data_IF_930221867533
#
_entry.id   IF_930221867533
#
_cell.length_a   1.000
_cell.length_b   1.000
_cell.length_c   1.000
_cell.angle_alpha   90.00
_cell.angle_beta   90.00
_cell.angle_gamma   90.00
#
_symmetry.space_group_name_H-M   'P 1'
#
loop_
_entity.id
_entity.type
_entity.pdbx_description
1 polymer ?
#
# COMPACT_ATOMS: atom_id res chain seq x y z
N UNK A 1 -46.22 23.60 12.72
CA UNK A 1 -45.72 22.14 13.15
C UNK A 1 -46.54 21.07 13.18
N UNK A 2 -45.64 20.38 13.11
CA UNK A 2 -46.48 18.88 12.72
C UNK A 2 -46.64 18.57 13.77
N UNK A 3 -47.68 17.70 13.57
CA UNK A 3 -49.04 17.20 14.82
C UNK A 3 -48.36 15.46 15.03
N UNK A 4 -48.32 14.89 15.51
CA UNK A 4 -48.56 13.04 15.63
C UNK A 4 -49.88 12.84 16.89
N UNK A 5 -50.23 12.38 16.60
CA UNK A 5 -51.47 11.86 17.36
C UNK A 5 -51.86 10.29 17.42
N UNK A 6 -51.57 9.71 18.12
CA UNK A 6 -51.29 8.31 18.63
C UNK A 6 -52.85 7.54 19.43
N UNK A 7 -53.10 6.59 18.88
CA UNK A 7 -54.71 6.41 19.24
C UNK A 7 -54.36 4.50 19.52
N UNK A 8 -55.52 4.10 20.41
CA UNK A 8 -54.99 2.93 20.79
C UNK A 8 -53.94 2.65 21.36
N UNK A 9 -53.45 3.75 22.21
CA UNK A 9 -52.40 2.75 23.18
C UNK A 9 -52.56 1.81 24.28
N UNK A 10 -51.22 1.24 24.24
CA UNK A 10 -52.06 -0.08 25.27
C UNK A 10 -51.63 0.64 26.61
N UNK A 11 -53.18 0.13 27.59
CA UNK A 11 -53.02 0.71 29.06
C UNK A 11 -51.71 0.63 29.84
N UNK A 12 -51.00 -0.68 30.05
CA UNK A 12 -49.99 -1.00 30.48
C UNK A 12 -48.96 0.52 29.92
N UNK A 13 -48.62 0.84 28.87
CA UNK A 13 -47.56 1.24 28.55
C UNK A 13 -48.11 2.68 28.74
N UNK A 14 -49.07 3.07 28.43
CA UNK A 14 -49.60 4.22 29.16
C UNK A 14 -49.30 4.84 30.33
N UNK A 15 -49.72 3.49 31.40
CA UNK A 15 -49.50 3.61 32.82
C UNK A 15 -47.98 3.83 33.06
N UNK A 16 -47.08 3.40 32.42
CA UNK A 16 -45.78 3.26 31.99
C UNK A 16 -44.77 4.76 31.87
N UNK A 17 -45.23 5.30 30.75
CA UNK A 17 -45.31 6.99 30.46
C UNK A 17 -45.52 7.77 31.36
N UNK A 18 -46.56 7.49 31.99
CA UNK A 18 -47.17 8.61 33.24
C UNK A 18 -46.70 8.79 34.72
N UNK A 19 -45.74 7.10 34.78
CA UNK A 19 -45.15 7.22 36.17
C UNK A 19 -44.00 7.93 36.04
N UNK A 20 -43.33 7.78 34.48
CA UNK A 20 -42.05 8.18 34.18
C UNK A 20 -41.91 9.74 33.96
N UNK A 21 -43.24 10.22 33.03
CA UNK A 21 -43.37 11.56 33.21
C UNK A 21 -42.96 12.49 34.41
N UNK A 22 -44.30 11.66 35.30
CA UNK A 22 -44.20 12.54 37.15
C UNK A 22 -42.66 12.13 37.95
N UNK A 23 -42.29 10.79 37.39
CA UNK A 23 -40.64 10.87 38.08
C UNK A 23 -39.49 12.18 37.51
N UNK A 24 -40.33 12.59 36.48
CA UNK A 24 -39.34 13.58 35.66
C UNK A 24 -39.38 14.86 35.50
N UNK A 25 -40.44 15.12 36.62
CA UNK A 25 -41.26 16.35 36.78
C UNK A 25 -41.97 16.96 35.01
N UNK A 26 -42.08 15.89 34.14
CA UNK A 26 -42.79 16.57 32.83
C UNK A 26 -44.24 16.23 32.95
N UNK A 27 -45.20 16.78 31.79
CA UNK A 27 -46.05 16.22 31.55
C UNK A 27 -46.00 14.84 30.48
N UNK A 28 -47.20 14.27 30.65
CA UNK A 28 -47.47 13.43 30.08
C UNK A 28 -46.71 13.61 28.11
N UNK A 29 -46.85 14.25 27.51
CA UNK A 29 -46.84 14.90 26.26
C UNK A 29 -45.35 15.48 26.27
N UNK A 30 -44.50 16.37 27.05
CA UNK A 30 -43.51 15.99 27.13
C UNK A 30 -42.34 15.06 27.58
N UNK A 31 -42.65 13.98 28.46
CA UNK A 31 -41.87 12.59 28.21
C UNK A 31 -42.02 11.43 27.29
N UNK A 32 -43.57 11.61 26.61
CA UNK A 32 -43.40 10.90 25.25
C UNK A 32 -42.53 11.48 23.64
N UNK A 33 -42.52 13.16 24.16
CA UNK A 33 -41.39 14.01 23.01
C UNK A 33 -40.18 13.99 23.26
N UNK A 34 -39.54 13.10 24.65
CA UNK A 34 -38.77 12.82 25.44
C UNK A 34 -37.86 12.12 24.63
N UNK A 35 -39.08 10.54 25.05
CA UNK A 35 -38.70 9.88 24.63
C UNK A 35 -38.64 9.45 22.79
N UNK A 36 -39.33 9.94 22.20
CA UNK A 36 -39.33 10.11 20.46
C UNK A 36 -37.74 10.54 20.35
N UNK A 37 -37.36 11.50 21.37
CA UNK A 37 -36.25 12.23 20.46
C UNK A 37 -34.70 11.81 20.46
N UNK A 38 -34.70 10.51 21.80
CA UNK A 38 -34.30 9.80 22.08
C UNK A 38 -34.16 8.50 21.35
N UNK A 39 -34.99 8.11 21.06
CA UNK A 39 -35.32 6.84 19.99
C UNK A 39 -34.59 7.42 18.84
N UNK A 40 -35.84 8.55 17.67
CA UNK A 40 -35.31 9.26 16.66
C UNK A 40 -34.02 10.37 17.48
N UNK A 41 -32.88 10.38 17.67
CA UNK A 41 -32.27 11.51 17.35
C UNK A 41 -32.37 12.39 16.64
N UNK A 42 -32.22 13.53 15.94
CA UNK A 42 -31.46 14.45 15.28
C UNK A 42 -30.76 13.96 15.08
N UNK A 43 -30.44 13.15 14.20
CA UNK A 43 -29.15 12.33 13.27
C UNK A 43 -29.18 14.06 12.07
N UNK A 44 -28.44 15.14 12.34
CA UNK A 44 -27.81 15.58 11.58
C UNK A 44 -27.10 14.51 11.24
N UNK A 45 -27.30 13.80 10.31
CA UNK A 45 -25.79 13.39 9.15
C UNK A 45 -25.12 13.96 8.43
N UNK A 46 -24.30 13.63 8.50
CA UNK A 46 -23.05 14.41 8.52
C UNK A 46 -23.48 15.15 6.76
N UNK A 47 -22.62 15.99 6.54
CA UNK A 47 -23.54 16.56 4.97
C UNK A 47 -22.48 15.31 4.08
N UNK A 48 -22.23 15.22 3.07
CA UNK A 48 -21.01 14.15 2.13
C UNK A 48 -20.15 14.60 1.80
N UNK A 49 -20.02 15.99 2.15
CA UNK A 49 -18.52 16.88 2.73
C UNK A 49 -18.05 16.49 3.89
N UNK A 50 -19.00 16.33 4.27
CA UNK A 50 -18.14 16.26 6.42
C UNK A 50 -17.68 14.86 6.13
N UNK A 51 -18.49 13.54 5.54
CA UNK A 51 -17.86 12.49 5.89
C UNK A 51 -17.07 12.16 4.71
N UNK A 52 -17.05 12.78 3.91
CA UNK A 52 -15.39 12.69 2.98
C UNK A 52 -14.51 13.24 3.78
N UNK A 53 -14.70 14.21 4.32
CA UNK A 53 -13.21 15.03 4.88
C UNK A 53 -13.04 14.46 6.06
N UNK A 54 -14.14 13.26 6.86
CA UNK A 54 -13.85 12.40 8.10
C UNK A 54 -12.98 10.88 7.73
N UNK A 55 -13.35 10.62 6.40
CA UNK A 55 -12.74 9.28 5.85
C UNK A 55 -11.30 9.80 5.17
N UNK A 56 -11.20 11.18 4.62
CA UNK A 56 -9.68 11.16 4.67
C UNK A 56 -9.02 11.61 5.74
N UNK A 57 -9.55 12.30 6.82
CA UNK A 57 -8.68 12.64 7.43
C UNK A 57 -8.20 11.34 8.33
N UNK A 58 -9.02 9.95 8.68
CA UNK A 58 -8.75 8.93 8.95
C UNK A 58 -8.06 7.74 8.32
N UNK A 59 -7.64 8.09 6.87
CA UNK A 59 -6.68 7.77 6.12
C UNK A 59 -5.08 8.23 6.34
N UNK A 60 -5.35 9.75 6.56
CA UNK A 60 -4.01 9.90 6.81
C UNK A 60 -3.70 9.94 8.40
N UNK A 61 -4.27 9.76 8.75
CA UNK A 61 -4.00 9.15 10.29
C UNK A 61 -3.33 7.47 10.31
N UNK A 62 -4.26 6.90 9.33
CA UNK A 62 -3.48 5.59 9.08
C UNK A 62 -2.37 5.40 7.97
N UNK A 63 -2.23 6.56 7.30
CA UNK A 63 -1.19 6.53 6.65
C UNK A 63 0.27 6.52 7.97
N UNK A 64 -0.19 7.25 8.33
CA UNK A 64 1.11 8.19 9.29
C UNK A 64 1.64 7.06 10.47
N UNK A 65 0.03 6.42 10.42
CA UNK A 65 0.90 5.10 11.86
C UNK A 65 1.20 4.09 10.77
N UNK A 66 1.04 3.89 9.69
CA UNK A 66 1.57 2.54 8.90
C UNK A 66 3.49 3.28 8.33
N UNK A 67 3.29 4.55 8.18
CA UNK A 67 4.56 4.78 7.67
C UNK A 67 5.83 4.44 8.96
N UNK A 68 5.36 5.05 10.41
CA UNK A 68 5.81 4.49 11.52
C UNK A 68 6.21 2.91 11.93
N UNK A 69 5.04 2.04 11.42
CA UNK A 69 5.08 0.83 11.67
C UNK A 69 6.47 0.30 10.53
N UNK A 70 5.90 0.62 9.65
CA UNK A 70 6.76 -0.01 8.39
C UNK A 70 8.44 0.85 8.74
N UNK A 71 9.21 1.04 9.61
CA UNK A 71 10.37 1.99 9.73
C UNK A 71 10.48 2.80 8.12
N UNK A 72 9.86 3.51 7.57
CA UNK A 72 9.74 4.48 6.57
C UNK A 72 10.95 5.43 7.61
N UNK A 73 10.75 6.09 8.51
CA UNK A 73 11.06 7.50 8.94
C UNK A 73 12.54 6.44 8.91
N UNK A 74 13.25 5.42 9.40
CA UNK A 74 14.47 5.60 9.62
C UNK A 74 15.31 5.44 8.11
N UNK A 75 14.67 4.97 7.18
CA UNK A 75 15.56 5.38 5.70
C UNK A 75 16.08 6.82 5.28
N UNK A 76 14.82 7.82 5.96
CA UNK A 76 14.77 9.24 5.63
C UNK A 76 15.81 9.75 6.99
N UNK A 77 16.14 9.24 7.86
CA UNK A 77 16.84 9.59 8.85
C UNK A 77 16.19 10.93 9.64
N UNK A 78 14.85 10.41 9.99
CA UNK A 78 14.01 11.43 10.43
C UNK A 78 13.33 10.88 11.29
N UNK A 79 12.69 11.68 12.81
CA UNK A 79 12.06 11.27 14.04
C UNK A 79 10.86 10.46 13.68
N UNK A 80 10.01 10.72 12.26
CA UNK A 80 9.02 10.70 12.11
C UNK A 80 7.59 11.55 12.31
N UNK A 81 7.88 13.16 13.01
CA UNK A 81 6.84 13.77 13.65
C UNK A 81 6.06 14.26 12.21
N UNK A 82 4.71 14.84 12.92
CA UNK A 82 4.06 15.43 11.94
C UNK A 82 4.75 16.74 11.58
N UNK A 83 5.36 17.35 12.24
CA UNK A 83 6.76 18.27 11.75
C UNK A 83 6.97 18.33 10.56
N UNK A 84 8.06 17.30 10.75
CA UNK A 84 8.98 16.50 9.57
C UNK A 84 7.93 16.04 8.39
N UNK A 85 7.21 15.10 8.32
CA UNK A 85 5.79 15.00 7.54
C UNK A 85 5.75 16.39 6.70
N UNK A 86 5.23 17.14 7.61
CA UNK A 86 4.51 19.06 7.06
C UNK A 86 5.87 19.32 6.04
N UNK A 87 7.09 19.50 6.42
CA UNK A 87 8.40 19.96 5.85
C UNK A 87 8.90 19.01 4.72
N UNK A 88 8.35 17.80 4.77
CA UNK A 88 8.92 16.92 3.61
C UNK A 88 7.41 16.90 2.53
N UNK A 89 6.34 17.25 2.69
CA UNK A 89 5.55 17.78 1.79
C UNK A 89 4.96 19.29 1.67
N UNK A 90 6.48 19.94 1.93
CA UNK A 90 6.07 21.38 1.46
C UNK A 90 5.11 22.11 1.77
N UNK A 91 4.53 21.92 2.84
CA UNK A 91 3.69 23.11 3.99
C UNK A 91 4.66 23.68 4.89
N UNK A 92 4.38 24.88 4.35
CA UNK A 92 4.64 25.89 5.03
C UNK A 92 4.63 26.17 7.06
N UNK A 93 3.72 25.29 7.57
CA UNK A 93 4.20 24.91 8.90
C UNK A 93 2.69 23.42 9.29
N UNK A 94 2.89 22.91 9.96
CA UNK A 94 2.13 21.68 10.59
C UNK A 94 0.62 21.79 10.58
N UNK A 95 0.49 23.39 10.65
CA UNK A 95 -0.78 23.47 11.17
C UNK A 95 -1.98 23.15 9.74
N UNK A 96 -1.92 23.03 8.53
CA UNK A 96 -2.21 22.93 7.30
C UNK A 96 -2.98 21.32 7.60
N UNK A 97 -1.50 20.53 7.79
CA UNK A 97 -1.45 18.79 7.90
C UNK A 97 -2.31 18.47 9.07
N UNK A 98 -2.39 19.31 10.34
CA UNK A 98 -3.48 18.89 11.75
C UNK A 98 -4.47 19.10 11.13
N UNK A 99 -5.12 20.20 10.69
CA UNK A 99 -6.23 20.77 10.39
C UNK A 99 -6.89 19.44 9.02
N UNK A 100 -5.86 18.85 8.12
CA UNK A 100 -6.52 17.81 7.18
C UNK A 100 -6.75 16.36 8.07
N UNK A 101 -5.86 16.19 9.09
CA UNK A 101 -5.86 14.93 10.14
C UNK A 101 -7.05 14.92 11.35
N UNK A 102 -7.54 16.57 11.26
CA UNK A 102 -8.60 16.53 12.19
C UNK A 102 -9.99 16.46 11.65
N UNK A 103 -9.88 16.81 10.48
CA UNK A 103 -11.23 16.85 9.28
C UNK A 103 -11.81 18.03 9.40
N UNK A 104 -10.69 19.11 9.93
CA UNK A 104 -11.17 20.43 9.78
C UNK A 104 -10.87 21.26 8.50
N UNK A 105 -10.27 20.60 7.63
CA UNK A 105 -9.81 21.49 5.75
C UNK A 105 -9.97 20.37 5.62
N UNK A 106 -10.61 20.26 4.30
CA UNK A 106 -10.60 19.65 2.78
C UNK A 106 -8.99 18.99 2.51
N UNK A 107 -8.62 18.09 2.08
CA UNK A 107 -7.45 17.95 1.77
C UNK A 107 -7.51 17.82 0.22
N UNK A 108 -6.32 19.04 -0.54
CA UNK A 108 -6.57 19.59 -2.01
C UNK A 108 -5.66 18.19 -2.35
N UNK A 109 -5.79 17.91 -4.08
CA UNK A 109 -5.43 17.11 -5.06
C UNK A 109 -3.80 17.34 -4.58
N UNK A 110 -3.25 18.49 -5.07
CA UNK A 110 -1.81 19.16 -4.95
C UNK A 110 -1.61 19.05 -3.59
N UNK A 111 -2.46 18.72 -2.54
CA UNK A 111 -2.44 18.09 -1.33
C UNK A 111 -1.80 16.24 -1.22
N UNK A 112 -2.61 15.80 -1.93
CA UNK A 112 -2.57 14.48 -1.59
C UNK A 112 -1.73 14.00 -2.69
N UNK A 113 -1.13 14.45 -4.07
CA UNK A 113 -0.03 13.80 -4.83
C UNK A 113 1.60 14.77 -3.99
N UNK A 114 1.24 15.82 -3.26
CA UNK A 114 2.97 15.35 -2.75
C UNK A 114 3.00 14.80 -1.59
N UNK A 115 1.87 14.43 -0.97
CA UNK A 115 1.92 13.17 -0.06
C UNK A 115 2.30 11.63 -1.02
N UNK A 116 1.58 11.39 -1.57
CA UNK A 116 2.35 10.31 -2.68
C UNK A 116 3.51 10.33 -3.25
N UNK A 117 4.09 11.64 -3.96
CA UNK A 117 5.55 12.03 -4.13
C UNK A 117 6.90 11.42 -3.01
N UNK A 118 5.89 11.98 -1.33
CA UNK A 118 7.32 11.69 -0.73
C UNK A 118 6.90 10.05 -0.29
N UNK A 119 5.65 10.11 0.61
CA UNK A 119 5.89 8.64 0.86
C UNK A 119 5.49 7.52 -0.25
N UNK A 120 5.18 7.44 -0.94
CA UNK A 120 4.67 6.35 -1.96
C UNK A 120 2.95 6.13 -1.61
N UNK A 121 2.16 6.60 -1.04
CA UNK A 121 1.37 6.52 -0.83
C UNK A 121 0.42 6.71 -1.96
N UNK A 122 -0.74 5.67 -2.49
CA UNK A 122 -1.56 6.07 -3.44
C UNK A 122 -2.52 7.99 -3.26
N UNK A 123 -2.41 8.54 -3.68
CA UNK A 123 -3.42 9.63 -3.68
C UNK A 123 -4.73 9.26 -3.95
N UNK A 124 -4.99 8.27 -4.86
CA UNK A 124 -6.51 7.77 -5.12
C UNK A 124 -7.46 7.02 -3.40
N UNK A 125 -6.18 6.32 -3.08
CA UNK A 125 -6.30 5.39 -1.51
C UNK A 125 -6.38 6.71 -0.71
N UNK A 126 -5.95 7.53 -0.46
CA UNK A 126 -5.97 8.94 0.30
C UNK A 126 -7.16 9.21 0.02
N UNK A 127 -7.46 9.67 -0.85
CA UNK A 127 -9.26 10.65 -1.39
C UNK A 127 -10.02 10.18 -1.10
N UNK A 128 -10.14 8.60 -1.80
CA UNK A 128 -11.77 8.03 -2.16
C UNK A 128 -11.15 6.36 -1.19
N UNK A 129 -10.23 5.77 -1.07
CA UNK A 129 -10.22 4.34 -0.66
C UNK A 129 -10.22 3.28 -2.15
N UNK A 130 -10.36 4.06 -3.34
CA UNK A 130 -10.12 2.87 -4.46
C UNK A 130 -8.91 2.39 -4.74
N UNK A 131 -8.18 2.83 -3.84
CA UNK A 131 -6.59 1.73 -4.63
C UNK A 131 -6.51 0.79 -3.01
N UNK A 132 -4.99 0.23 -3.26
CA UNK A 132 -4.28 0.13 -2.09
C UNK A 132 -3.44 1.32 -1.72
N UNK A 133 -3.33 1.10 -0.06
CA UNK A 133 -2.52 2.13 0.27
C UNK A 133 -0.97 2.36 -0.23
N UNK A 134 -0.25 1.58 -0.51
CA UNK A 134 1.02 1.24 -1.36
C UNK A 134 1.13 0.48 -2.69
N UNK A 135 0.51 1.24 -3.59
CA UNK A 135 0.06 0.75 -4.63
C UNK A 135 1.50 -0.68 -5.45
N UNK A 136 1.17 -1.93 -5.92
CA UNK A 136 1.73 -2.70 -6.21
C UNK A 136 1.82 -2.59 -8.00
N UNK A 137 2.75 -2.43 -8.57
CA UNK A 137 2.59 -2.21 -10.54
C UNK A 137 2.60 -3.97 -10.61
N UNK A 138 1.72 -4.14 -11.81
CA UNK A 138 1.93 -4.88 -12.63
C UNK A 138 3.21 -5.33 -13.42
N UNK A 139 4.29 -5.77 -13.47
CA UNK A 139 5.53 -5.32 -14.10
C UNK A 139 5.64 -6.16 -15.39
N UNK A 140 4.83 -6.94 -15.97
CA UNK A 140 4.72 -7.92 -17.14
C UNK A 140 5.71 -7.67 -17.93
N UNK A 141 5.22 -5.86 -17.81
CA UNK A 141 6.11 -5.09 -18.99
C UNK A 141 7.29 -4.62 -18.44
N UNK A 142 8.55 -4.91 -18.17
CA UNK A 142 8.98 -4.88 -16.98
C UNK A 142 10.44 -4.17 -17.40
N UNK A 143 10.56 -3.48 -19.05
CA UNK A 143 11.27 -2.46 -19.34
C UNK A 143 11.24 -1.20 -18.53
N UNK A 144 10.38 -0.53 -18.36
CA UNK A 144 10.10 0.96 -18.08
C UNK A 144 10.07 0.72 -16.48
N UNK A 145 9.77 0.17 -15.55
CA UNK A 145 10.12 -0.50 -14.56
C UNK A 145 11.54 -0.58 -14.67
N UNK A 146 12.37 -0.79 -15.03
CA UNK A 146 13.91 -1.92 -14.50
C UNK A 146 14.86 -0.23 -15.47
N UNK A 147 13.92 0.45 -16.22
CA UNK A 147 15.30 1.14 -17.63
C UNK A 147 13.65 2.36 -16.94
N UNK A 148 13.44 3.09 -16.01
CA UNK A 148 12.58 4.20 -16.01
C UNK A 148 13.49 5.56 -16.55
N UNK A 149 12.42 6.06 -17.62
CA UNK A 149 13.35 7.86 -18.37
C UNK A 149 13.42 8.78 -16.93
N UNK A 150 12.72 8.94 -15.90
CA UNK A 150 13.09 9.32 -14.92
C UNK A 150 14.32 9.57 -14.08
N UNK A 151 15.80 10.72 -14.38
CA UNK A 151 17.20 10.00 -14.34
C UNK A 151 16.76 10.16 -12.12
N UNK A 152 17.77 9.27 -12.65
CA UNK A 152 17.97 8.65 -10.97
C UNK A 152 18.91 7.42 -10.76
N UNK A 153 19.47 7.09 -9.26
CA UNK A 153 20.75 6.32 -8.73
C UNK A 153 19.56 4.94 -8.24
N UNK A 154 19.18 4.18 -9.12
CA UNK A 154 18.76 3.16 -9.38
C UNK A 154 19.02 1.81 -8.29
N UNK A 155 18.45 1.16 -7.24
CA UNK A 155 19.09 -0.05 -7.01
C UNK A 155 17.37 -0.62 -6.97
N UNK A 156 17.72 -2.14 -7.43
CA UNK A 156 16.37 -3.29 -8.07
C UNK A 156 16.42 -4.10 -6.58
N UNK A 157 15.52 -4.25 -5.67
CA UNK A 157 15.55 -5.83 -4.76
C UNK A 157 14.96 -6.70 -5.12
N UNK A 158 14.93 -7.59 -5.97
CA UNK A 158 14.05 -8.85 -6.69
C UNK A 158 14.28 -10.13 -5.53
N UNK A 159 12.66 -9.88 -5.34
CA UNK A 159 12.75 -10.73 -4.09
C UNK A 159 11.30 -11.72 -4.41
N UNK A 160 11.93 -13.39 -4.28
CA UNK A 160 10.87 -14.40 -4.43
C UNK A 160 10.43 -14.66 -3.36
N UNK A 161 9.00 -14.10 -3.28
CA UNK A 161 8.24 -13.48 -2.58
C UNK A 161 6.79 -14.45 -2.09
N UNK A 162 7.54 -15.30 -0.91
CA UNK A 162 6.88 -16.81 -0.59
C UNK A 162 7.69 -18.03 -0.33
N UNK A 163 6.95 -18.85 0.44
CA UNK A 163 7.89 -20.32 0.74
C UNK A 163 7.25 -21.67 -0.07
N UNK A 164 9.00 -22.23 -0.15
CA UNK A 164 8.42 -23.76 -0.82
C UNK A 164 8.86 -23.83 -2.70
N UNK A 165 8.39 -25.07 -2.88
CA UNK A 165 8.97 -24.88 -4.49
C UNK A 165 7.97 -24.52 -5.46
N UNK A 166 6.46 -24.14 -5.32
CA UNK A 166 5.50 -24.12 -5.61
C UNK A 166 5.74 -22.22 -6.36
N UNK A 167 4.46 -22.09 -6.96
CA UNK A 167 4.70 -21.06 -7.98
C UNK A 167 4.30 -19.56 -7.03
N UNK A 168 5.45 -19.08 -7.07
CA UNK A 168 6.32 -18.10 -6.23
C UNK A 168 6.31 -16.78 -6.89
N UNK A 169 5.60 -15.77 -6.37
CA UNK A 169 5.80 -14.45 -7.64
C UNK A 169 6.85 -13.88 -6.83
N UNK A 170 7.44 -13.05 -8.11
CA UNK A 170 8.38 -12.24 -7.94
C UNK A 170 8.21 -10.91 -7.90
N UNK A 171 8.58 -10.39 -6.43
CA UNK A 171 8.22 -9.05 -6.18
C UNK A 171 9.15 -8.36 -6.64
N UNK A 172 9.25 -7.34 -6.75
CA UNK A 172 10.37 -6.12 -7.09
C UNK A 172 10.24 -4.92 -6.27
N UNK A 173 11.33 -4.79 -5.51
CA UNK A 173 11.33 -3.11 -4.38
C UNK A 173 12.34 -2.10 -6.18
N UNK A 174 12.19 -1.34 -6.36
CA UNK A 174 13.16 -0.29 -6.84
C UNK A 174 13.14 1.29 -5.54
N UNK A 175 14.23 1.44 -5.55
CA UNK A 175 14.77 2.31 -4.59
C UNK A 175 15.50 3.29 -5.76
N UNK A 176 15.12 4.54 -5.31
CA UNK A 176 16.01 5.42 -6.17
C UNK A 176 16.85 6.60 -4.87
N UNK A 177 17.68 6.21 -4.37
CA UNK A 177 18.80 7.19 -3.67
C UNK A 177 18.98 8.24 -3.55
N UNK A 178 18.47 8.93 -5.37
CA UNK A 178 18.73 10.55 -5.11
C UNK A 178 17.81 11.63 -4.40
N UNK A 179 16.39 10.86 -4.44
CA UNK A 179 15.23 11.04 -3.54
C UNK A 179 14.67 10.47 -2.07
N UNK A 180 15.40 9.40 -2.05
CA UNK A 180 14.82 8.19 -1.20
C UNK A 180 13.45 7.23 -1.82
N UNK A 181 12.96 7.57 -2.84
CA UNK A 181 11.71 6.89 -3.48
C UNK A 181 11.70 5.49 -3.66
N UNK A 182 11.08 4.97 -3.15
CA UNK A 182 10.09 3.70 -3.56
C UNK A 182 9.11 3.66 -4.56
N UNK A 183 9.12 2.47 -5.10
CA UNK A 183 8.19 1.64 -6.16
C UNK A 183 8.44 -0.32 -5.97
N UNK A 184 7.16 -0.34 -6.15
CA UNK A 184 6.60 -1.82 -5.62
C UNK A 184 6.26 -2.29 -6.78
N UNK A 185 6.66 -3.64 -7.19
CA UNK A 185 6.04 -4.60 -8.50
C UNK A 185 5.84 -6.26 -8.49
N UNK A 186 5.37 -6.34 -9.08
CA UNK A 186 5.14 -7.99 -9.17
C UNK A 186 5.06 -8.29 -10.37
N UNK A 187 5.72 -9.35 -10.54
CA UNK A 187 5.37 -9.99 -12.21
C UNK A 187 3.89 -10.92 -11.86
N UNK A 188 3.08 -10.42 -12.50
CA UNK A 188 1.86 -10.85 -12.17
C UNK A 188 1.21 -12.10 -13.84
N UNK A 189 0.70 -13.18 -13.27
CA UNK A 189 0.69 -13.78 -14.18
C UNK A 189 1.76 -14.33 -15.46
N UNK A 190 2.84 -13.93 -15.62
CA UNK A 190 3.63 -13.83 -16.55
C UNK A 190 4.88 -15.31 -16.72
N UNK A 191 5.01 -14.94 -15.23
CA UNK A 191 6.17 -16.13 -14.88
C UNK A 191 6.00 -16.28 -13.71
N UNK A 192 6.51 -17.42 -12.58
CA UNK A 192 7.14 -17.54 -11.30
C UNK A 192 8.02 -17.67 -11.45
N UNK A 193 9.06 -17.95 -9.31
CA UNK A 193 9.92 -18.09 -9.26
C UNK A 193 9.76 -19.83 -8.66
N UNK A 194 9.29 -20.69 -9.16
CA UNK A 194 8.83 -22.05 -8.47
C UNK A 194 8.67 -22.98 -10.22
N UNK A 195 8.59 -23.78 -8.98
CA UNK A 195 7.76 -25.64 -9.90
C UNK A 195 6.42 -25.22 -10.57
N UNK A 196 5.93 -26.02 -11.48
CA UNK A 196 4.98 -25.76 -12.31
C UNK A 196 3.90 -25.12 -12.99
N UNK A 197 5.17 -24.11 -13.69
CA UNK A 197 4.77 -22.80 -14.66
C UNK A 197 4.79 -23.49 -15.96
N UNK A 198 5.25 -24.17 -16.45
CA UNK A 198 4.69 -24.25 -18.49
C UNK A 198 5.55 -23.92 -18.84
N UNK A 199 5.80 -24.57 -20.25
CA UNK A 199 6.83 -23.78 -21.47
C UNK A 199 6.07 -22.32 -21.65
N UNK A 200 5.26 -21.67 -21.39
CA UNK A 200 5.22 -20.71 -21.87
C UNK A 200 5.70 -19.40 -20.88
N UNK A 201 5.37 -19.95 -19.16
CA UNK A 201 6.18 -19.10 -18.26
C UNK A 201 7.39 -19.12 -17.81
N UNK A 202 8.30 -20.26 -18.35
CA UNK A 202 9.45 -20.41 -18.37
C UNK A 202 10.09 -19.48 -19.61
N UNK A 203 9.55 -19.58 -20.58
CA UNK A 203 10.18 -18.67 -21.72
C UNK A 203 9.73 -17.21 -21.04
N UNK A 204 8.62 -16.96 -20.73
CA UNK A 204 8.84 -15.53 -20.09
C UNK A 204 9.76 -15.21 -19.20
N UNK A 205 10.53 -16.00 -18.20
CA UNK A 205 11.32 -15.59 -17.48
C UNK A 205 13.09 -16.33 -17.67
N UNK A 206 12.77 -16.80 -18.79
CA UNK A 206 14.18 -16.67 -19.64
C UNK A 206 14.07 -15.61 -20.39
N UNK A 207 13.32 -14.74 -21.09
CA UNK A 207 13.09 -13.56 -21.92
C UNK A 207 13.46 -12.71 -20.46
N UNK A 208 13.11 -12.97 -19.34
CA UNK A 208 13.69 -11.65 -18.25
C UNK A 208 14.46 -11.51 -17.73
N UNK A 209 15.29 -12.90 -17.42
CA UNK A 209 16.46 -13.40 -16.74
C UNK A 209 17.78 -12.21 -18.15
N UNK A 210 17.54 -12.80 -19.56
CA UNK A 210 18.42 -12.41 -20.38
C UNK A 210 18.14 -10.72 -20.34
N UNK A 211 17.02 -10.28 -20.37
CA UNK A 211 16.92 -8.95 -20.19
C UNK A 211 17.55 -8.42 -19.35
N UNK A 212 17.55 -8.93 -17.94
CA UNK A 212 18.39 -8.12 -16.46
C UNK A 212 19.59 -8.46 -16.79
N UNK A 213 20.57 -9.66 -17.34
CA UNK A 213 21.54 -9.86 -17.73
C UNK A 213 22.47 -8.95 -18.68
N UNK A 214 21.57 -8.90 -19.79
CA UNK A 214 22.12 -7.61 -20.98
C UNK A 214 21.96 -6.34 -20.37
N UNK A 215 21.68 -6.05 -19.58
CA UNK A 215 21.53 -4.47 -18.22
C UNK A 215 22.29 -4.42 -17.27
N UNK A 216 22.50 -5.77 -16.50
CA UNK A 216 23.51 -5.53 -15.52
C UNK A 216 24.19 -4.92 -15.29
N UNK A 217 25.27 -4.35 -16.44
CA UNK A 217 26.45 -3.15 -16.60
C UNK A 217 25.61 -2.04 -15.51
N UNK A 218 24.61 -1.36 -15.44
CA UNK A 218 23.82 -0.28 -15.19
C UNK A 218 23.29 -0.51 -13.97
N UNK A 219 22.03 -1.81 -13.79
CA UNK A 219 21.60 -1.78 -13.13
C UNK A 219 21.91 -2.07 -11.73
N UNK A 220 21.90 -2.03 -10.51
CA UNK A 220 22.22 -2.20 -9.62
C UNK A 220 21.00 -3.35 -8.76
N UNK A 221 21.28 -4.51 -9.21
CA UNK A 221 20.69 -6.15 -8.78
C UNK A 221 21.00 -6.85 -7.48
N UNK A 222 20.03 -7.01 -6.96
CA UNK A 222 20.33 -7.67 -5.26
C UNK A 222 19.28 -8.68 -5.26
N UNK A 223 18.98 -9.72 -4.86
CA UNK A 223 18.35 -11.04 -4.98
C UNK A 223 18.20 -11.42 -3.68
N UNK A 224 16.97 -12.06 -3.34
CA UNK A 224 16.41 -11.89 -1.75
C UNK A 224 14.95 -13.16 -1.93
N UNK A 225 15.08 -13.76 -0.33
CA UNK A 225 13.98 -14.67 -0.69
C UNK A 225 13.11 -14.09 0.87
N UNK A 226 11.91 -13.98 0.43
CA UNK A 226 10.86 -13.21 1.42
C UNK A 226 9.75 -14.42 2.14
N UNK A 227 9.38 -14.22 3.63
CA UNK A 227 8.00 -15.39 3.95
C UNK A 227 7.46 -14.49 4.25
N UNK A 228 6.04 -13.75 3.91
CA UNK A 228 5.37 -12.31 4.23
C UNK A 228 4.44 -13.25 4.63
N UNK A 229 4.28 -14.46 5.26
CA UNK A 229 3.51 -15.49 6.39
C UNK A 229 2.18 -14.93 5.74
N UNK A 230 1.61 -14.04 6.66
CA UNK A 230 -0.03 -13.55 6.15
C UNK A 230 -0.42 -11.92 5.59
N UNK A 231 0.58 -11.37 5.08
CA UNK A 231 0.74 -9.91 4.74
C UNK A 231 0.41 -9.70 3.34
N UNK A 232 -0.36 -8.93 2.80
CA UNK A 232 -1.06 -8.91 1.95
C UNK A 232 0.01 -7.74 1.20
N UNK A 233 0.14 -8.17 0.32
CA UNK A 233 1.13 -6.97 -0.95
C UNK A 233 0.32 -5.55 -0.93
N UNK A 234 1.13 -4.55 -0.90
CA UNK A 234 0.44 -3.20 -0.97
C UNK A 234 -0.36 -2.68 0.34
N UNK A 235 -0.12 -3.89 1.66
CA UNK A 235 -0.63 -3.08 2.69
C UNK A 235 0.60 -2.73 3.40
N UNK A 236 1.71 -3.04 3.28
CA UNK A 236 2.65 -2.20 4.04
C UNK A 236 3.67 -1.06 2.84
N UNK A 237 4.26 -0.03 3.49
CA UNK A 237 5.65 0.21 2.72
C UNK A 237 6.60 -0.53 2.40
N UNK A 238 7.34 -0.33 1.45
CA UNK A 238 8.29 -1.31 0.75
C UNK A 238 9.58 -1.58 2.06
N UNK A 239 10.28 -0.02 2.57
CA UNK A 239 10.62 -0.33 3.78
C UNK A 239 10.61 -1.44 5.26
N UNK A 240 9.15 -1.74 5.07
CA UNK A 240 8.58 -3.16 5.64
C UNK A 240 9.14 -4.45 5.28
N UNK A 241 9.75 -4.36 4.19
CA UNK A 241 9.85 -5.81 3.38
C UNK A 241 11.25 -5.43 3.65
N UNK A 242 12.23 -4.57 3.38
CA UNK A 242 13.66 -4.26 3.41
C UNK A 242 14.17 -4.18 4.83
N UNK A 243 13.82 -4.33 5.83
CA UNK A 243 13.97 -4.00 6.81
C UNK A 243 13.67 -5.02 7.73
N UNK A 244 13.17 -6.30 7.43
CA UNK A 244 12.47 -7.37 8.03
C UNK A 244 13.62 -8.76 8.01
N UNK A 245 13.43 -8.95 9.57
CA UNK A 245 14.31 -10.27 9.51
C UNK A 245 14.04 -11.83 8.67
N UNK A 246 12.62 -11.47 8.02
CA UNK A 246 12.56 -12.46 7.38
C UNK A 246 12.81 -12.13 6.09
N UNK A 247 13.43 -11.18 5.43
CA UNK A 247 14.53 -11.22 4.57
C UNK A 247 16.06 -11.81 4.33
N UNK A 248 15.87 -12.41 3.64
CA UNK A 248 16.67 -13.59 3.92
C UNK A 248 17.60 -12.92 1.90
N UNK A 249 18.50 -12.14 2.29
CA UNK A 249 19.80 -12.00 1.27
C UNK A 249 20.35 -13.25 0.42
N UNK A 250 20.06 -13.38 -0.82
CA UNK A 250 20.96 -14.70 -1.30
C UNK A 250 21.62 -14.30 -3.01
N UNK A 251 22.27 -14.91 -3.41
CA UNK A 251 22.74 -15.13 -4.78
C UNK A 251 22.05 -15.69 -5.58
N UNK A 252 20.22 -16.13 -5.89
CA UNK A 252 19.94 -16.95 -6.90
C UNK A 252 20.15 -16.25 -8.32
N UNK A 253 19.76 -14.91 -8.16
CA UNK A 253 19.96 -14.19 -9.16
C UNK A 253 21.38 -14.40 -10.23
N UNK A 254 22.12 -14.11 -9.28
CA UNK A 254 23.69 -14.42 -9.99
C UNK A 254 23.88 -15.84 -10.39
N UNK A 255 23.81 -16.99 -9.70
CA UNK A 255 23.58 -17.92 -9.95
C UNK A 255 23.10 -18.53 -11.25
N UNK A 256 21.63 -18.04 -11.83
CA UNK A 256 20.89 -18.26 -12.46
C UNK A 256 21.69 -17.66 -13.83
N UNK A 257 22.24 -16.43 -13.28
CA UNK A 257 23.06 -15.93 -14.65
C UNK A 257 24.11 -16.63 -15.17
N UNK A 258 25.00 -17.62 -14.46
CA UNK A 258 25.53 -18.36 -14.29
C UNK A 258 25.11 -19.93 -15.11
N UNK A 259 23.98 -20.05 -15.07
CA UNK A 259 23.35 -21.74 -15.38
C UNK A 259 23.57 -22.56 -14.44
N UNK A 260 23.68 -21.91 -13.40
CA UNK A 260 23.66 -22.18 -12.18
C UNK A 260 22.36 -22.75 -11.50
N UNK A 261 21.75 -24.13 -10.88
CA UNK A 261 20.86 -24.29 -10.44
C UNK A 261 21.41 -24.53 -8.96
N UNK A 262 20.25 -23.72 -7.99
CA UNK A 262 20.72 -23.43 -6.46
C UNK A 262 19.84 -24.03 -5.29
N UNK A 263 18.68 -24.09 -6.11
CA UNK A 263 17.51 -24.71 -5.15
C UNK A 263 16.57 -25.70 -5.90
N UNK A 264 15.70 -26.74 -5.43
CA UNK A 264 14.92 -27.23 -6.23
C UNK A 264 13.79 -26.67 -7.13
N UNK A 265 13.34 -25.72 -6.59
CA UNK A 265 12.47 -24.83 -7.49
C UNK A 265 13.19 -24.56 -8.76
N UNK A 266 14.41 -24.27 -8.96
CA UNK A 266 15.02 -23.94 -10.27
C UNK A 266 15.38 -24.75 -10.95
N UNK A 267 14.79 -26.43 -11.08
CA UNK A 267 15.21 -27.46 -11.68
C UNK A 267 14.52 -27.40 -12.81
N UNK A 268 13.40 -26.99 -12.89
CA UNK A 268 12.12 -26.62 -14.14
C UNK A 268 12.70 -26.06 -15.12
N UNK A 269 13.70 -24.89 -14.65
CA UNK A 269 14.41 -23.86 -15.67
C UNK A 269 16.01 -24.58 -16.28
N UNK A 270 16.21 -25.66 -15.93
CA UNK A 270 17.42 -26.47 -16.50
C UNK A 270 17.89 -26.04 -17.71
N UNK A 271 16.48 -26.38 -19.22
CA UNK A 271 16.69 -26.70 -20.17
C UNK A 271 16.86 -24.84 -20.97
N UNK A 272 16.51 -23.96 -20.47
CA UNK A 272 17.01 -22.64 -20.57
C UNK A 272 17.66 -22.08 -19.96
N UNK A 273 18.41 -22.23 -18.61
CA UNK A 273 19.92 -21.78 -18.15
C UNK A 273 20.90 -21.57 -19.06
N UNK A 274 21.22 -22.50 -19.89
CA UNK A 274 22.78 -22.56 -21.36
C UNK A 274 22.35 -21.39 -21.81
N UNK A 275 20.93 -21.10 -22.25
CA UNK A 275 21.04 -19.68 -23.08
C UNK A 275 21.10 -18.49 -22.26
N UNK A 276 20.16 -18.42 -21.02
CA UNK A 276 20.43 -17.18 -19.93
C UNK A 276 22.26 -17.38 -19.53
N UNK A 277 22.87 -18.77 -19.54
CA UNK A 277 24.31 -18.14 -19.13
C UNK A 277 25.02 -17.73 -20.67
N UNK A 278 24.71 -17.91 -21.77
CA UNK A 278 25.38 -17.43 -23.29
C UNK A 278 24.97 -16.24 -23.24
N UNK A 279 23.97 -15.72 -22.98
CA UNK A 279 23.76 -14.39 -22.99
C UNK A 279 24.87 -13.21 -22.99
N UNK A 280 24.56 -12.47 -24.02
CA UNK A 280 25.19 -11.40 -23.83
C UNK A 280 25.38 -10.36 -22.33
N UNK A 281 26.46 -9.67 -22.09
CA UNK A 281 26.19 -8.98 -20.91
C UNK A 281 26.42 -7.73 -21.77
N UNK A 282 25.61 -6.39 -21.63
CA UNK A 282 25.61 -5.43 -22.85
C UNK A 282 26.89 -4.46 -22.30
N UNK A 283 27.11 -3.23 -22.70
CA UNK A 283 27.94 -2.70 -22.72
C UNK A 283 27.64 -1.08 -22.58
N UNK A 284 28.12 -0.32 -22.23
CA UNK A 284 27.76 1.12 -22.13
C UNK A 284 27.47 1.61 -24.08
N UNK A 285 28.37 1.05 -24.98
CA UNK A 285 28.72 1.34 -26.48
C UNK A 285 27.42 1.03 -27.09
N UNK A 286 26.74 0.14 -26.32
CA UNK A 286 25.23 0.02 -27.04
C UNK A 286 24.29 0.49 -27.14
N UNK A 287 24.23 1.51 -25.96
CA UNK A 287 22.85 2.24 -25.46
C UNK A 287 23.13 3.62 -26.72
N UNK A 288 24.58 3.97 -26.76
CA UNK A 288 24.08 5.18 -28.17
C UNK A 288 23.27 5.01 -29.05
#
# INVERSE_FOLDING_TARGET
>A
MPSINIRNLPDDLHERISRTASRSERSLEGEVRYALANAYPNSTGLTLKQEWMQATAERLRQLHFQLKTDNFWRHHRSPGTLTELARQIGEDSPARLLAWMDGHEPITFEGAKRIEAFTGCSADWLMDGTSDMFPVEDIGHYTGFFLPETPGNYEFHLIRYGKGDGLVPLHVIRYNSVNDSFASGQMMGRFYLGMGMGSTGTGNLKRFLIFLKKHSWKLKLRSYTYDPANEEAGSHHPTHILDSDRLNENNWLDRLFKGQITDSWADEFSWVLDEVKNAPVGSPEEDV
#
